data_IF_309483975695
#
_entry.id   IF_309483975695
#
_cell.length_a   1.000
_cell.length_b   1.000
_cell.length_c   1.000
_cell.angle_alpha   90.00
_cell.angle_beta   90.00
_cell.angle_gamma   90.00
#
_symmetry.space_group_name_H-M   'P 1'
#
loop_
_entity.id
_entity.type
_entity.pdbx_description
1 polymer ?
#
# COMPACT_ATOMS: atom_id res chain seq x y z
N UNK A 1 7.06 10.84 -22.57
CA UNK A 1 6.09 9.61 -22.50
C UNK A 1 4.90 10.73 -22.62
N UNK A 2 3.57 10.98 -23.61
CA UNK A 2 2.77 11.53 -23.28
C UNK A 2 2.21 11.40 -21.97
N UNK A 3 1.38 12.70 -21.10
CA UNK A 3 0.82 12.44 -20.18
C UNK A 3 -0.75 11.59 -20.81
N UNK A 4 -0.88 10.40 -21.06
CA UNK A 4 -1.80 10.05 -20.75
C UNK A 4 -2.93 10.06 -19.42
N UNK A 5 -4.32 10.13 -19.52
CA UNK A 5 -4.62 10.19 -18.39
C UNK A 5 -5.16 8.64 -17.80
N UNK A 6 -4.84 8.41 -16.12
CA UNK A 6 -5.10 7.36 -15.70
C UNK A 6 -6.03 6.58 -15.82
N UNK A 7 -7.12 7.08 -16.83
CA UNK A 7 -8.12 6.19 -17.29
C UNK A 7 -7.76 5.25 -18.90
N UNK A 8 -6.81 6.06 -19.02
CA UNK A 8 -6.57 5.57 -20.41
C UNK A 8 -5.85 4.52 -20.33
N UNK A 9 -4.25 4.93 -19.57
CA UNK A 9 -3.28 3.95 -18.81
C UNK A 9 -4.13 2.12 -18.54
N UNK A 10 -5.36 2.55 -17.62
CA UNK A 10 -6.14 1.83 -17.03
C UNK A 10 -7.01 0.96 -18.02
N UNK A 11 -7.37 1.35 -18.96
CA UNK A 11 -8.09 0.68 -20.01
C UNK A 11 -7.06 0.08 -20.85
N UNK A 12 -5.97 0.29 -21.19
CA UNK A 12 -4.73 -0.49 -22.18
C UNK A 12 -4.39 -1.27 -21.13
N UNK A 13 -4.51 -1.22 -19.72
CA UNK A 13 -3.84 -2.72 -18.90
C UNK A 13 -4.97 -3.67 -19.12
N UNK A 14 -6.30 -2.85 -19.36
CA UNK A 14 -7.18 -4.13 -18.65
C UNK A 14 -7.42 -4.88 -19.98
N UNK A 15 -7.12 -4.51 -21.33
CA UNK A 15 -6.78 -5.39 -22.26
C UNK A 15 -5.68 -5.99 -22.52
N UNK A 16 -5.01 -5.83 -22.02
CA UNK A 16 -3.45 -6.79 -21.95
C UNK A 16 -4.00 -8.02 -20.48
N UNK A 17 -4.68 -7.67 -19.40
CA UNK A 17 -5.29 -8.41 -18.84
C UNK A 17 -6.06 -9.59 -19.21
N UNK A 18 -7.02 -9.12 -20.31
CA UNK A 18 -7.96 -9.84 -21.04
C UNK A 18 -7.18 -10.69 -21.66
N UNK A 19 -6.22 -10.51 -22.70
CA UNK A 19 -5.34 -11.27 -23.40
C UNK A 19 -4.72 -12.11 -22.68
N UNK A 20 -4.18 -12.10 -21.76
CA UNK A 20 -2.81 -12.97 -21.17
C UNK A 20 -4.50 -14.04 -20.50
N UNK A 21 -5.55 -13.45 -19.98
CA UNK A 21 -6.19 -14.48 -19.01
C UNK A 21 -7.30 -15.28 -20.50
N UNK A 22 -6.98 -14.74 -21.69
CA UNK A 22 -7.39 -15.56 -23.02
C UNK A 22 -6.23 -16.89 -22.89
N UNK A 23 -5.34 -15.82 -23.44
CA UNK A 23 -3.96 -16.64 -23.60
C UNK A 23 -4.18 -18.18 -22.14
N UNK A 24 -4.57 -18.41 -21.17
CA UNK A 24 -4.18 -19.18 -19.88
C UNK A 24 -3.16 -18.62 -19.11
N UNK A 25 -2.48 -17.47 -19.25
CA UNK A 25 -1.19 -16.43 -18.72
C UNK A 25 -2.04 -16.02 -17.38
N UNK A 26 -1.48 -16.69 -16.38
CA UNK A 26 -2.33 -15.44 -14.92
C UNK A 26 -1.28 -14.24 -14.88
N UNK A 27 -2.10 -13.16 -15.06
CA UNK A 27 -1.67 -11.95 -15.38
C UNK A 27 -1.14 -11.45 -13.90
N UNK A 28 -0.98 -12.13 -12.69
CA UNK A 28 -1.32 -11.74 -11.37
C UNK A 28 -0.18 -12.15 -10.95
N UNK A 29 0.73 -11.08 -9.89
CA UNK A 29 2.10 -11.83 -9.33
C UNK A 29 1.79 -12.83 -8.29
N UNK A 30 2.96 -13.84 -8.13
CA UNK A 30 2.56 -14.91 -7.50
C UNK A 30 1.94 -14.21 -5.76
N UNK A 31 1.36 -15.09 -5.21
CA UNK A 31 1.17 -14.97 -3.66
C UNK A 31 2.28 -14.26 -2.78
N UNK A 32 2.16 -13.27 -2.03
CA UNK A 32 3.49 -13.32 -1.18
C UNK A 32 3.55 -13.71 -0.40
N UNK A 33 4.96 -13.92 0.31
CA UNK A 33 5.20 -14.97 1.11
C UNK A 33 4.51 -14.42 2.55
N UNK A 34 4.03 -15.40 3.29
CA UNK A 34 3.98 -15.15 4.80
C UNK A 34 4.81 -14.61 5.77
N UNK A 35 4.69 -13.59 5.92
CA UNK A 35 5.58 -12.90 7.20
C UNK A 35 5.49 -12.71 8.23
N UNK A 36 5.52 -14.16 9.38
CA UNK A 36 4.80 -13.80 10.54
C UNK A 36 5.45 -12.20 11.40
N UNK A 37 6.90 -11.91 10.85
CA UNK A 37 6.96 -10.55 11.75
C UNK A 37 6.35 -9.37 10.77
N UNK A 38 5.39 -9.35 10.05
CA UNK A 38 4.81 -8.16 9.28
C UNK A 38 4.48 -7.97 9.98
N UNK A 39 2.86 -8.50 10.41
CA UNK A 39 2.06 -8.41 11.90
C UNK A 39 2.29 -7.21 12.71
N UNK A 40 3.70 -7.92 13.63
CA UNK A 40 4.23 -7.27 14.27
C UNK A 40 4.56 -5.83 13.95
N UNK A 41 5.65 -5.62 13.24
CA UNK A 41 5.95 -4.64 12.70
C UNK A 41 5.64 -3.07 12.15
N UNK A 42 4.15 -3.92 11.25
CA UNK A 42 3.20 -2.69 11.30
C UNK A 42 2.62 -2.25 12.78
N UNK A 43 2.08 -3.56 13.30
CA UNK A 43 1.25 -3.40 14.68
C UNK A 43 2.73 -2.09 15.54
N UNK A 44 4.11 -2.39 16.17
CA UNK A 44 4.61 -1.66 16.78
C UNK A 44 4.68 -0.11 16.15
N UNK A 45 4.62 -0.07 14.78
CA UNK A 45 5.15 0.92 13.99
C UNK A 45 3.70 2.41 14.27
N UNK A 46 2.57 1.54 14.01
CA UNK A 46 1.71 2.29 14.53
C UNK A 46 1.58 2.76 15.52
N UNK A 47 1.87 1.70 16.97
CA UNK A 47 1.63 2.35 18.50
C UNK A 47 2.83 3.51 18.71
N UNK A 48 3.75 3.57 17.57
CA UNK A 48 5.10 4.23 17.86
C UNK A 48 4.44 5.70 17.68
N UNK A 49 4.02 6.10 16.56
CA UNK A 49 3.63 6.97 15.78
C UNK A 49 2.18 7.49 16.64
N UNK A 50 0.93 6.86 17.38
CA UNK A 50 0.66 6.79 18.30
C UNK A 50 0.82 7.81 19.48
N UNK A 51 1.81 7.09 20.09
CA UNK A 51 2.65 7.47 21.16
C UNK A 51 3.20 9.03 20.78
N UNK A 52 3.75 9.00 20.01
CA UNK A 52 4.54 10.39 20.04
C UNK A 52 3.51 11.51 19.35
N UNK A 53 2.44 10.71 18.17
CA UNK A 53 1.36 12.35 18.78
C UNK A 53 0.86 12.58 19.55
N UNK A 54 0.41 11.63 20.55
CA UNK A 54 -0.09 12.07 21.57
C UNK A 54 0.73 12.71 22.79
N UNK A 55 2.30 12.14 23.23
CA UNK A 55 2.92 12.65 23.50
C UNK A 55 3.48 14.25 23.18
N UNK A 56 3.42 14.36 21.90
CA UNK A 56 3.53 16.00 21.43
C UNK A 56 2.08 17.13 21.48
N UNK A 57 1.08 16.46 21.53
CA UNK A 57 -0.20 17.13 22.44
C UNK A 57 -0.15 17.18 23.93
N UNK A 58 0.79 16.02 24.78
CA UNK A 58 0.60 15.85 26.27
C UNK A 58 1.39 17.06 26.70
N UNK A 59 3.16 17.53 25.88
CA UNK A 59 4.04 18.49 26.31
C UNK A 59 3.35 19.96 25.74
N UNK A 60 2.63 19.90 25.30
CA UNK A 60 1.79 21.33 24.76
C UNK A 60 1.49 21.87 26.14
N UNK A 61 0.80 20.80 27.30
CA UNK A 61 0.06 21.32 28.47
C UNK A 61 0.95 21.38 29.67
N UNK A 62 1.88 20.62 29.18
CA UNK A 62 3.19 20.89 30.57
C UNK A 62 3.90 21.88 30.62
N UNK A 63 4.45 22.42 29.53
CA UNK A 63 5.18 23.80 29.61
C UNK A 63 4.31 24.99 29.71
N UNK A 64 3.29 25.07 30.85
CA UNK A 64 2.66 26.22 31.29
C UNK A 64 3.07 26.57 32.70
#
# INVERSE_FOLDING_TARGET
MPAQSVEEELAELAALVEEAERLGFDPWPPAKPERPWARWAIGSFMIILMVSAVSKVMFRFVSI
#
